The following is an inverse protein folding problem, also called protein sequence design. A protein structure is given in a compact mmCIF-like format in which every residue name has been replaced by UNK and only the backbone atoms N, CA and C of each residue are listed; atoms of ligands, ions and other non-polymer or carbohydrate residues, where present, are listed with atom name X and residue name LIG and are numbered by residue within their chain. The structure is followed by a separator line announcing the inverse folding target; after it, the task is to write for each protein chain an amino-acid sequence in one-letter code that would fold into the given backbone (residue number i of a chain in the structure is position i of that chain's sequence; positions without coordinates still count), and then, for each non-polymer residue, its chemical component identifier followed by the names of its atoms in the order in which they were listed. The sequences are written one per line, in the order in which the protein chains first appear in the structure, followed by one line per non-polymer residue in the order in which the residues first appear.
data_IF_504153270967
#
_entry.id   IF_504153270967
#
_cell.length_a   1.000
_cell.length_b   1.000
_cell.length_c   1.000
_cell.angle_alpha   90.00
_cell.angle_beta   90.00
_cell.angle_gamma   90.00
#
_symmetry.space_group_name_H-M   'P 1'
#
loop_
_entity.id
_entity.type
_entity.pdbx_description
1 polymer ?
#
# COMPACT_ATOMS: atom_id res chain seq x y z
N UNK A 1 -25.68 28.94 24.84
CA UNK A 1 -24.36 28.42 24.59
C UNK A 1 -24.86 27.06 24.92
N UNK A 2 -25.28 26.18 23.36
CA UNK A 2 -25.40 24.94 24.19
C UNK A 2 -24.22 24.04 22.89
N UNK A 3 -23.50 23.66 24.11
CA UNK A 3 -22.45 22.69 23.24
C UNK A 3 -22.93 21.61 22.84
N UNK A 4 -23.03 21.15 21.93
CA UNK A 4 -23.19 19.79 20.99
C UNK A 4 -21.98 18.68 21.65
N UNK A 5 -22.16 17.28 21.75
CA UNK A 5 -21.74 16.54 21.76
C UNK A 5 -22.45 15.19 21.19
N UNK A 6 -21.26 15.23 20.18
CA UNK A 6 -22.44 13.88 19.20
C UNK A 6 -21.08 12.54 19.44
N UNK A 7 -21.40 11.96 20.44
CA UNK A 7 -20.06 10.80 20.51
C UNK A 7 -20.70 9.73 19.75
N UNK A 8 -20.25 9.67 18.70
CA UNK A 8 -19.96 8.12 18.02
C UNK A 8 -19.21 7.13 18.48
N UNK A 9 -20.02 6.35 18.69
CA UNK A 9 -19.88 5.37 19.25
C UNK A 9 -19.98 3.84 18.04
N UNK A 10 -18.93 3.90 17.75
CA UNK A 10 -19.10 2.37 16.62
C UNK A 10 -18.80 1.06 17.31
N UNK A 11 -20.15 0.58 17.75
CA UNK A 11 -19.83 -1.10 18.38
C UNK A 11 -19.73 -1.83 17.53
N UNK A 12 -18.78 -2.35 16.96
CA UNK A 12 -18.90 -3.64 16.14
C UNK A 12 -19.18 -4.80 17.00
N UNK A 13 -20.25 -5.26 16.96
CA UNK A 13 -20.18 -6.82 17.12
C UNK A 13 -20.12 -7.33 16.86
N UNK A 14 -19.33 -8.57 16.55
CA UNK A 14 -19.13 -9.50 16.01
C UNK A 14 -19.37 -11.18 16.70
N UNK A 15 -20.70 -10.79 15.79
CA UNK A 15 -21.21 -12.49 16.98
C UNK A 15 -20.69 -13.63 17.23
N UNK A 16 -20.63 -14.41 17.92
CA UNK A 16 -20.48 -15.70 18.89
C UNK A 16 -19.75 -16.66 17.50
N UNK A 17 -18.63 -17.12 17.43
CA UNK A 17 -18.57 -18.68 16.98
C UNK A 17 -18.16 -19.46 17.92
N UNK A 18 -19.25 -20.68 17.18
CA UNK A 18 -19.75 -21.92 18.47
C UNK A 18 -18.38 -22.70 18.14
N UNK A 19 -18.32 -23.46 19.28
CA UNK A 19 -17.24 -24.11 20.05
C UNK A 19 -16.98 -25.13 18.69
N UNK A 20 -16.17 -25.93 17.93
CA UNK A 20 -15.85 -26.92 17.48
C UNK A 20 -14.49 -27.20 17.86
N UNK A 21 -14.03 -28.67 19.23
CA UNK A 21 -12.94 -29.07 19.05
C UNK A 21 -12.23 -29.68 18.25
N UNK A 22 -11.13 -28.97 17.32
CA UNK A 22 -10.45 -29.83 16.36
C UNK A 22 -9.67 -29.45 17.00
N UNK A 23 -8.30 -30.76 16.41
CA UNK A 23 -7.03 -30.85 17.13
C UNK A 23 -5.65 -29.73 16.59
N UNK A 24 -5.50 -29.09 17.90
CA UNK A 24 -4.70 -27.49 17.50
C UNK A 24 -3.06 -28.67 17.53
N UNK A 25 -2.94 -28.84 16.40
CA UNK A 25 -1.57 -28.88 15.69
C UNK A 25 -1.46 -27.65 15.49
N UNK A 26 -1.58 -26.86 15.80
CA UNK A 26 -0.70 -25.47 15.81
C UNK A 26 0.07 -24.96 14.84
N UNK A 27 0.07 -25.56 13.68
CA UNK A 27 0.68 -24.81 12.46
C UNK A 27 0.82 -23.11 12.84
N UNK A 28 1.88 -22.66 13.51
CA UNK A 28 2.30 -21.26 13.24
C UNK A 28 2.32 -20.97 11.80
N UNK A 29 1.09 -20.19 11.82
CA UNK A 29 1.05 -19.40 10.29
C UNK A 29 2.44 -18.79 10.48
N UNK A 30 3.58 -18.49 10.02
CA UNK A 30 4.64 -17.49 9.80
C UNK A 30 4.02 -16.62 8.66
N UNK A 31 3.44 -15.21 8.97
CA UNK A 31 3.27 -14.40 8.38
C UNK A 31 4.96 -13.85 8.13
N UNK A 32 5.15 -13.99 6.48
CA UNK A 32 6.03 -13.80 6.02
C UNK A 32 6.13 -12.10 5.36
N UNK A 33 6.85 -11.03 6.35
CA UNK A 33 6.50 -9.96 5.48
C UNK A 33 7.71 -9.82 3.95
N UNK A 34 7.07 -9.23 3.49
CA UNK A 34 7.86 -9.08 2.16
C UNK A 34 7.75 -7.51 1.84
N UNK A 35 9.16 -7.33 0.84
CA UNK A 35 10.07 -5.73 0.95
C UNK A 35 9.33 -5.44 -0.33
N UNK A 36 8.40 -4.40 -0.70
CA UNK A 36 8.07 -3.83 -1.98
C UNK A 36 8.08 -2.52 -2.03
N UNK A 37 8.02 -2.40 -3.27
CA UNK A 37 8.39 -0.85 -4.22
C UNK A 37 7.24 -0.46 -4.96
N UNK A 38 7.07 0.71 -5.30
CA UNK A 38 6.25 1.56 -6.67
C UNK A 38 7.12 2.54 -7.07
N UNK A 39 7.39 2.50 -8.12
CA UNK A 39 8.16 3.11 -8.91
C UNK A 39 7.09 4.58 -9.32
N UNK A 40 7.04 5.68 -9.42
CA UNK A 40 6.29 6.47 -10.08
C UNK A 40 6.81 7.48 -10.82
N UNK A 41 6.19 7.34 -12.06
CA UNK A 41 6.51 8.49 -13.42
C UNK A 41 5.77 9.32 -13.71
N UNK A 42 6.63 10.46 -14.21
CA UNK A 42 5.69 11.83 -14.80
C UNK A 42 5.85 10.89 -16.76
N UNK A 43 4.85 11.21 -16.67
CA UNK A 43 4.91 11.08 -18.65
C UNK A 43 4.45 12.21 -19.28
N UNK A 44 5.27 12.92 -20.30
CA UNK A 44 4.79 14.10 -20.78
C UNK A 44 4.37 13.72 -22.38
N UNK A 45 3.77 14.06 -22.69
CA UNK A 45 2.46 13.98 -24.20
C UNK A 45 2.77 15.41 -24.87
N UNK A 46 3.23 15.54 -26.12
CA UNK A 46 2.46 16.40 -26.95
C UNK A 46 1.94 16.44 -28.20
N UNK A 47 0.19 16.64 -28.07
CA UNK A 47 -1.04 16.67 -28.51
C UNK A 47 -1.08 15.00 -29.07
N UNK A 48 -0.82 13.79 -27.70
CA UNK A 48 -0.74 12.54 -27.60
C UNK A 48 0.46 11.69 -28.19
N UNK A 49 1.54 12.44 -28.52
CA UNK A 49 2.68 12.05 -28.61
C UNK A 49 3.59 12.11 -27.42
N UNK A 50 3.95 10.94 -27.29
CA UNK A 50 4.67 10.67 -25.72
C UNK A 50 6.08 11.48 -26.47
N UNK A 51 6.37 12.07 -25.20
CA UNK A 51 7.58 13.48 -25.59
C UNK A 51 8.71 12.69 -24.25
N UNK A 52 8.54 11.70 -23.49
CA UNK A 52 9.05 11.34 -22.45
C UNK A 52 8.80 11.05 -20.72
N UNK A 53 9.66 10.38 -20.39
CA UNK A 53 9.10 9.89 -19.04
C UNK A 53 10.09 10.25 -17.99
N UNK A 54 9.69 10.52 -17.05
CA UNK A 54 11.04 10.96 -15.76
C UNK A 54 10.39 10.01 -14.61
N UNK A 55 11.20 9.71 -13.37
CA UNK A 55 10.49 8.99 -12.25
C UNK A 55 10.53 10.59 -11.12
N UNK A 56 8.96 10.24 -10.62
CA UNK A 56 9.03 11.39 -9.69
C UNK A 56 8.87 11.19 -8.40
N UNK A 57 8.89 9.58 -8.01
CA UNK A 57 8.61 8.85 -7.25
C UNK A 57 8.83 7.84 -6.58
N UNK A 58 9.67 7.16 -5.65
CA UNK A 58 9.79 5.93 -5.29
C UNK A 58 9.41 5.80 -3.40
N UNK A 59 8.26 4.61 -3.65
CA UNK A 59 7.85 4.57 -2.13
C UNK A 59 8.47 2.81 -1.65
N UNK A 60 8.38 2.75 -0.45
CA UNK A 60 8.49 1.19 -0.19
C UNK A 60 8.06 0.78 1.14
N UNK A 61 7.74 -0.14 1.23
CA UNK A 61 7.54 -0.79 2.67
C UNK A 61 7.53 -1.96 2.63
N UNK A 62 7.72 -2.81 4.06
CA UNK A 62 8.03 -3.80 4.36
C UNK A 62 6.71 -4.38 5.23
N UNK A 63 6.26 -5.49 4.59
CA UNK A 63 4.74 -5.07 4.53
C UNK A 63 3.76 -6.64 4.27
N UNK A 64 2.99 -7.43 4.76
CA UNK A 64 2.58 -9.05 4.19
C UNK A 64 2.19 -8.70 2.76
N UNK A 65 2.05 -9.86 1.90
CA UNK A 65 1.03 -9.54 0.61
C UNK A 65 -0.41 -8.86 0.40
N UNK A 66 -1.06 -9.11 1.72
CA UNK A 66 -1.90 -8.41 1.94
C UNK A 66 -2.43 -6.91 2.20
N UNK A 67 -1.46 -6.78 3.13
CA UNK A 67 -0.78 -5.29 3.37
C UNK A 67 -0.52 -4.90 2.21
N UNK A 68 0.14 -5.01 1.37
CA UNK A 68 0.46 -4.16 0.51
C UNK A 68 -0.19 -3.89 -0.70
N UNK A 69 -1.56 -4.44 -0.87
CA UNK A 69 -2.59 -3.78 -1.43
C UNK A 69 -2.96 -2.26 -0.92
N UNK A 70 -3.79 -2.53 0.41
CA UNK A 70 -3.88 -1.12 0.46
C UNK A 70 -2.90 -0.37 0.98
N UNK A 71 -1.60 -0.26 1.30
CA UNK A 71 -0.14 0.59 0.82
C UNK A 71 -0.74 1.18 -0.44
N UNK A 72 -0.57 0.16 -1.32
CA UNK A 72 -0.49 0.56 -2.68
C UNK A 72 -1.39 1.63 -3.34
N UNK A 73 -2.68 1.32 -2.51
CA UNK A 73 -4.16 1.95 -2.80
C UNK A 73 -3.96 3.68 -2.40
N UNK A 74 -3.53 3.63 -0.58
CA UNK A 74 -2.66 4.47 -0.25
C UNK A 74 -1.84 5.86 -1.04
N UNK A 75 -0.59 4.81 -1.75
CA UNK A 75 0.71 5.67 -2.59
C UNK A 75 0.00 5.99 -4.15
N UNK A 76 -1.65 5.36 -4.62
CA UNK A 76 -2.06 6.00 -5.63
C UNK A 76 -2.98 7.28 -5.18
N UNK A 77 -3.92 7.11 -4.26
CA UNK A 77 -4.17 8.14 -3.94
C UNK A 77 -4.12 9.83 -3.30
N UNK A 78 -2.21 9.52 -3.08
CA UNK A 78 -1.77 10.80 -2.94
C UNK A 78 -1.09 11.54 -4.24
N UNK A 79 -1.16 10.65 -5.63
CA UNK A 79 -0.85 11.35 -6.85
C UNK A 79 -1.91 11.27 -7.32
N UNK A 80 -3.27 11.21 -7.01
CA UNK A 80 -4.70 11.65 -7.38
C UNK A 80 -4.34 13.74 -7.99
N UNK A 81 -4.88 13.53 -8.72
CA UNK A 81 -4.87 15.27 -9.55
C UNK A 81 -3.63 15.65 -9.74
N UNK A 82 -2.20 15.40 -10.12
CA UNK A 82 -1.37 15.53 -9.44
C UNK A 82 -0.64 16.43 -11.51
N UNK A 83 -1.16 14.66 -12.71
CA UNK A 83 -1.41 15.56 -13.53
C UNK A 83 -2.08 16.61 -14.02
N UNK A 84 -1.95 17.19 -15.43
CA UNK A 84 -2.27 18.41 -15.68
C UNK A 84 -2.10 18.57 -17.51
N UNK A 85 -2.45 19.45 -17.88
CA UNK A 85 -2.61 20.22 -19.28
C UNK A 85 -2.12 21.89 -19.07
N UNK A 86 -0.85 21.60 -19.65
CA UNK A 86 -0.43 22.90 -20.07
C UNK A 86 -0.98 23.91 -21.58
N UNK A 87 -2.00 24.81 -21.83
CA UNK A 87 -2.73 25.45 -22.69
C UNK A 87 -1.52 25.73 -23.85
N UNK A 88 -0.70 26.98 -23.17
CA UNK A 88 0.33 27.13 -23.51
C UNK A 88 1.52 26.85 -24.64
N UNK A 89 1.94 25.58 -23.96
CA UNK A 89 2.90 24.70 -24.48
C UNK A 89 2.28 23.79 -25.33
N UNK A 90 0.73 23.30 -25.05
CA UNK A 90 -0.04 21.89 -25.58
C UNK A 90 0.35 21.00 -25.39
N UNK A 91 1.39 21.09 -23.92
CA UNK A 91 1.66 19.48 -23.56
C UNK A 91 0.65 19.04 -22.42
N UNK A 92 0.87 17.83 -21.78
CA UNK A 92 -0.20 17.40 -20.97
C UNK A 92 1.15 16.19 -20.30
N UNK A 93 1.06 16.17 -18.93
CA UNK A 93 1.69 15.36 -17.97
C UNK A 93 0.70 14.61 -17.32
N UNK A 94 0.86 13.06 -17.47
CA UNK A 94 0.23 12.17 -16.85
C UNK A 94 0.70 11.54 -16.04
N UNK A 95 0.73 10.71 -14.95
CA UNK A 95 1.30 10.15 -13.76
C UNK A 95 0.71 8.90 -14.27
N UNK A 96 1.67 7.87 -14.55
CA UNK A 96 1.82 6.57 -14.71
C UNK A 96 2.55 6.03 -13.17
N UNK A 97 1.40 5.11 -12.52
CA UNK A 97 2.11 4.38 -11.20
C UNK A 97 1.85 2.24 -12.16
N UNK A 98 2.66 1.86 -11.80
CA UNK A 98 2.92 0.51 -11.84
C UNK A 98 1.31 -0.13 -10.91
N UNK A 99 0.62 -1.58 -11.81
CA UNK A 99 -0.76 -1.64 -11.59
C UNK A 99 -0.39 -2.47 -10.04
N UNK A 100 0.68 -2.88 -9.23
CA UNK A 100 0.80 -3.29 -8.23
C UNK A 100 2.31 -2.96 -7.88
N UNK A 101 2.68 -3.26 -6.66
CA UNK A 101 3.95 -2.99 -5.84
C UNK A 101 4.72 -4.07 -6.45
N UNK A 102 6.09 -3.51 -6.83
CA UNK A 102 7.29 -4.73 -7.22
C UNK A 102 7.70 -5.07 -5.66
N UNK A 103 7.67 -6.49 -5.85
CA UNK A 103 8.52 -7.28 -4.92
C UNK A 103 9.98 -7.51 -4.88
N UNK A 104 10.77 -6.96 -4.32
CA UNK A 104 12.37 -7.08 -4.10
C UNK A 104 12.40 -7.67 -3.73
N UNK A 105 13.76 -8.27 -3.99
CA UNK A 105 14.85 -9.22 -3.95
C UNK A 105 15.45 -8.71 -2.05
N UNK A 106 15.75 -10.44 -1.46
CA UNK A 106 16.07 -9.82 -0.51
C UNK A 106 17.21 -9.53 0.13
N UNK A 107 17.79 -9.35 -0.78
CA UNK A 107 19.11 -8.44 -0.53
C UNK A 107 19.29 -7.09 -1.10
N UNK A 108 18.31 -6.58 -1.98
CA UNK A 108 18.07 -5.34 -2.67
C UNK A 108 17.32 -5.01 -0.79
N UNK A 109 16.83 -5.72 -0.45
CA UNK A 109 15.65 -4.73 0.79
C UNK A 109 16.40 -4.68 2.35
N UNK A 110 17.48 -5.84 2.29
CA UNK A 110 18.65 -4.97 3.01
C UNK A 110 19.63 -4.22 2.92
N UNK A 111 19.90 -3.66 2.07
CA UNK A 111 20.57 -2.86 1.29
C UNK A 111 19.67 -0.71 1.49
N UNK A 112 18.22 -1.70 1.61
CA UNK A 112 17.83 -0.51 1.78
C UNK A 112 17.50 -0.03 3.16
N UNK A 113 18.16 -1.25 4.51
CA UNK A 113 18.05 -1.18 5.44
C UNK A 113 16.56 -1.73 6.39
N UNK A 114 15.81 -2.62 5.02
CA UNK A 114 14.93 -3.45 5.38
C UNK A 114 15.39 -4.55 6.02
N UNK A 115 15.28 -5.19 6.83
CA UNK A 115 15.26 -6.50 7.10
C UNK A 115 13.84 -7.43 7.29
N UNK A 116 14.04 -8.13 6.82
CA UNK A 116 12.89 -9.19 6.22
C UNK A 116 12.63 -10.02 7.52
N UNK A 117 12.06 -10.16 8.25
CA UNK A 117 11.49 -10.34 9.63
C UNK A 117 10.48 -11.06 9.36
N UNK A 118 10.26 -12.79 9.88
CA UNK A 118 8.86 -13.35 9.96
C UNK A 118 8.41 -12.92 11.58
N UNK A 119 7.02 -12.45 11.48
CA UNK A 119 6.48 -11.96 12.80
C UNK A 119 5.43 -13.41 13.12
N UNK A 120 5.90 -14.00 14.50
CA UNK A 120 4.98 -14.78 15.06
C UNK A 120 3.25 -13.83 14.79
N UNK A 121 2.45 -14.58 14.22
CA UNK A 121 0.88 -14.16 14.59
C UNK A 121 0.74 -13.42 16.05
N UNK A 122 0.27 -12.75 16.15
CA UNK A 122 0.01 -12.23 17.54
C UNK A 122 -1.20 -13.50 18.39
N UNK A 123 -0.60 -14.59 18.45
CA UNK A 123 -1.40 -15.40 19.59
C UNK A 123 -2.46 -14.90 20.30
N UNK A 124 -3.53 -15.01 20.47
CA UNK A 124 -4.54 -14.49 20.99
C UNK A 124 -4.31 -14.22 22.49
N UNK A 125 -4.47 -12.97 22.87
CA UNK A 125 -4.57 -12.60 23.87
C UNK A 125 -5.17 -13.11 24.46
N UNK A 126 -5.43 -14.17 25.17
CA UNK A 126 -6.02 -15.59 26.05
C UNK A 126 -5.45 -15.33 28.13
#
# INVERSE_FOLDING_TARGET
MKKLLVGLALALSFGSFANTKENDTNEQVIEVQNCYQIEIYAVEFFQGIKLGSMKIGTHRNLCTSSEAWTWYNEVIASYDGVGGYNPLTKTEVRIQIPLMPELLAKDKCNDLGFSVVTKPLPSEIM
#
